data_IF_416451942500
#
_entry.id   IF_416451942500
#
_cell.length_a   1.000
_cell.length_b   1.000
_cell.length_c   1.000
_cell.angle_alpha   90.00
_cell.angle_beta   90.00
_cell.angle_gamma   90.00
#
_symmetry.space_group_name_H-M   'P 1'
#
loop_
_entity.id
_entity.type
_entity.pdbx_description
1 polymer ?
#
# COMPACT_ATOMS: atom_id res chain seq x y z
N UNK A 1 -7.02 -9.69 -13.94
CA UNK A 1 -6.94 -10.23 -12.63
C UNK A 1 -6.12 -9.55 -11.99
N UNK A 2 -5.16 -8.55 -12.50
CA UNK A 2 -4.38 -7.38 -12.14
C UNK A 2 -4.75 -6.74 -10.82
N UNK A 3 -5.75 -6.05 -11.55
CA UNK A 3 -6.96 -5.20 -10.47
C UNK A 3 -7.31 -5.89 -8.95
N UNK A 4 -7.93 -7.08 -9.24
CA UNK A 4 -8.16 -7.39 -7.63
C UNK A 4 -6.59 -7.39 -6.89
N UNK A 5 -5.56 -7.54 -7.36
CA UNK A 5 -4.34 -7.19 -6.38
C UNK A 5 -3.67 -6.55 -6.41
N UNK A 6 -4.18 -5.07 -6.82
CA UNK A 6 -3.78 -3.67 -6.80
C UNK A 6 -4.96 -3.25 -5.71
N UNK A 7 -6.28 -3.64 -5.89
CA UNK A 7 -7.16 -2.99 -5.13
C UNK A 7 -7.06 -3.60 -3.97
N UNK A 8 -6.81 -4.92 -3.57
CA UNK A 8 -6.73 -5.62 -2.39
C UNK A 8 -5.32 -4.35 -1.20
N UNK A 9 -3.82 -4.57 -1.91
CA UNK A 9 -3.15 -3.41 -1.53
C UNK A 9 -3.55 -2.26 -1.03
N UNK A 10 -4.16 -1.51 -2.13
CA UNK A 10 -5.14 -0.73 -1.80
C UNK A 10 -5.87 -0.30 -0.76
N UNK A 11 -6.80 -1.33 -0.57
CA UNK A 11 -7.87 -1.64 0.42
C UNK A 11 -7.00 -1.52 2.09
N UNK A 12 -6.02 -2.53 2.24
CA UNK A 12 -5.37 -2.99 3.33
C UNK A 12 -4.28 -1.42 3.71
N UNK A 13 -3.93 -0.94 2.45
CA UNK A 13 -3.21 0.22 2.37
C UNK A 13 -3.57 1.54 3.22
N UNK A 14 -5.23 1.56 2.78
CA UNK A 14 -6.28 2.58 3.60
C UNK A 14 -6.50 2.13 4.74
N UNK A 15 -6.62 1.23 5.19
CA UNK A 15 -6.82 0.32 6.64
C UNK A 15 -5.94 0.69 7.13
N UNK A 16 -4.88 0.53 6.99
CA UNK A 16 -3.38 0.93 7.76
C UNK A 16 -3.42 2.67 8.07
N UNK A 17 -3.93 3.17 6.87
CA UNK A 17 -3.70 4.21 7.35
C UNK A 17 -4.92 5.18 7.87
N UNK A 18 -6.07 4.43 8.25
CA UNK A 18 -6.99 4.80 8.84
C UNK A 18 -6.58 4.34 10.02
N UNK A 19 -6.04 3.34 10.76
CA UNK A 19 -5.64 3.23 12.11
C UNK A 19 -4.10 4.23 12.21
N UNK A 20 -3.59 4.23 11.83
CA UNK A 20 -2.56 5.76 12.45
C UNK A 20 -3.30 6.97 12.40
N UNK A 21 -4.11 7.15 11.45
CA UNK A 21 -4.89 8.67 11.83
C UNK A 21 -5.52 8.48 12.72
N UNK A 22 -6.07 7.36 13.51
CA UNK A 22 -6.58 7.89 15.01
C UNK A 22 -5.65 8.15 16.06
N UNK A 23 -4.11 8.02 15.89
CA UNK A 23 -3.05 8.20 16.55
C UNK A 23 -2.61 10.20 16.49
N UNK A 24 -3.50 10.20 15.40
CA UNK A 24 -3.76 12.39 15.14
C UNK A 24 -3.99 12.63 16.47
N UNK A 25 -5.04 12.11 17.13
CA UNK A 25 -5.65 12.25 18.29
C UNK A 25 -3.96 13.30 18.86
N UNK A 26 -3.39 12.32 19.25
CA UNK A 26 -2.09 12.63 20.60
C UNK A 26 -1.03 13.42 19.57
N UNK A 27 -1.11 12.74 18.95
CA UNK A 27 0.12 13.82 17.36
C UNK A 27 0.05 15.28 16.78
N UNK A 28 -1.12 15.63 17.11
CA UNK A 28 -1.56 17.18 16.61
C UNK A 28 -0.98 17.73 18.28
N UNK A 29 -1.18 17.48 19.45
CA UNK A 29 -1.06 17.99 20.65
C UNK A 29 0.58 18.53 20.94
N UNK A 30 1.12 17.37 19.77
CA UNK A 30 3.10 16.93 19.96
C UNK A 30 3.59 17.98 19.12
N UNK A 31 3.04 18.39 17.70
CA UNK A 31 3.75 18.58 16.31
C UNK A 31 3.76 19.92 16.49
N UNK A 32 2.04 19.84 16.51
CA UNK A 32 1.73 21.29 16.15
C UNK A 32 1.13 22.29 17.28
N UNK A 33 0.54 21.73 18.19
CA UNK A 33 0.94 23.12 19.24
C UNK A 33 1.83 23.62 19.23
N UNK A 34 1.70 25.10 19.82
CA UNK A 34 3.01 25.87 20.07
C UNK A 34 2.37 27.17 20.80
N UNK A 35 2.41 27.54 21.96
CA UNK A 35 3.57 26.38 23.16
C UNK A 35 3.07 25.24 23.35
N UNK A 36 3.46 24.02 23.55
CA UNK A 36 3.50 22.78 24.30
C UNK A 36 3.28 23.14 25.56
N UNK A 37 1.89 22.57 25.92
CA UNK A 37 1.53 22.86 27.56
C UNK A 37 1.55 21.42 28.10
N UNK A 38 1.48 21.90 29.83
CA UNK A 38 1.82 20.39 30.75
C UNK A 38 0.59 19.52 29.95
N UNK A 39 -0.17 20.45 30.00
CA UNK A 39 -1.54 19.42 29.99
C UNK A 39 -1.87 18.21 28.55
N UNK A 40 -1.17 19.45 27.35
CA UNK A 40 -1.44 18.42 26.19
C UNK A 40 -0.24 17.67 26.44
N UNK A 41 0.70 17.72 26.87
CA UNK A 41 2.29 16.58 27.45
C UNK A 41 1.35 15.61 27.85
N UNK A 42 0.89 15.11 29.14
CA UNK A 42 0.16 14.34 29.90
C UNK A 42 -0.72 13.49 29.17
N UNK A 43 -1.66 14.48 28.23
CA UNK A 43 -2.72 13.75 28.07
C UNK A 43 -2.42 12.81 26.66
N UNK A 44 -1.30 13.48 25.76
CA UNK A 44 -0.90 12.59 24.84
C UNK A 44 0.07 11.44 25.35
N UNK A 45 0.75 11.75 26.71
CA UNK A 45 1.30 10.83 27.20
C UNK A 45 0.50 9.36 27.69
N UNK A 46 -1.09 9.30 28.42
CA UNK A 46 -1.76 8.52 29.19
C UNK A 46 -2.70 8.15 27.40
N UNK A 47 -2.91 8.99 26.11
CA UNK A 47 -3.32 8.22 25.30
C UNK A 47 -2.41 7.36 24.83
N UNK A 48 -0.92 7.61 24.77
CA UNK A 48 -0.02 6.16 23.94
C UNK A 48 0.17 5.09 25.07
N UNK A 49 0.68 5.39 26.30
CA UNK A 49 0.34 4.33 27.44
C UNK A 49 -0.94 3.34 27.47
N UNK A 50 -2.30 4.03 27.53
CA UNK A 50 -3.36 3.48 27.22
C UNK A 50 -3.41 2.56 25.63
N UNK A 51 -2.75 3.05 24.43
CA UNK A 51 -3.03 2.31 23.64
C UNK A 51 -2.33 1.37 23.01
N UNK A 52 -1.34 1.63 23.59
CA UNK A 52 0.34 0.35 23.63
C UNK A 52 0.36 -0.14 24.61
N UNK A 53 -0.43 -0.33 26.32
CA UNK A 53 -0.20 -1.14 27.44
C UNK A 53 0.86 -1.04 27.87
N UNK A 54 1.71 0.18 28.12
CA UNK A 54 2.76 0.23 28.48
C UNK A 54 3.00 -0.11 29.67
N UNK A 55 2.16 0.18 30.78
CA UNK A 55 2.15 -0.67 32.43
C UNK A 55 1.47 -1.15 32.60
N UNK A 56 1.33 -2.41 31.25
CA UNK A 56 0.78 -4.02 31.45
C UNK A 56 2.12 -4.84 31.54
N UNK A 57 3.41 -5.00 32.13
CA UNK A 57 4.78 -5.64 32.13
C UNK A 57 4.84 -6.69 31.29
N UNK A 58 4.81 -6.79 29.48
CA UNK A 58 4.65 -7.57 28.90
C UNK A 58 4.41 -7.32 27.32
N UNK A 59 5.64 -6.22 26.54
CA UNK A 59 5.28 -6.08 25.44
C UNK A 59 6.16 -7.55 24.48
N UNK A 60 7.25 -8.52 25.69
CA UNK A 60 7.52 -9.73 24.42
C UNK A 60 5.78 -10.29 25.21
N UNK A 61 5.86 -11.68 23.67
CA UNK A 61 5.22 -12.57 24.00
C UNK A 61 6.13 -14.00 24.74
N UNK A 62 5.21 -14.08 26.20
CA UNK A 62 5.44 -14.56 26.64
C UNK A 62 4.64 -16.08 26.74
N UNK A 63 5.06 -16.45 25.80
CA UNK A 63 4.85 -18.28 25.47
C UNK A 63 3.92 -18.75 26.51
N UNK A 64 2.82 -19.61 26.64
CA UNK A 64 2.38 -20.14 27.72
C UNK A 64 1.78 -20.16 29.36
N UNK A 65 0.59 -19.79 29.09
CA UNK A 65 -0.23 -19.81 30.45
C UNK A 65 -0.62 -18.82 31.02
N UNK A 66 -1.94 -18.53 31.25
CA UNK A 66 -2.50 -18.04 32.48
C UNK A 66 -4.09 -17.03 31.44
N UNK A 67 -4.89 -17.69 31.48
CA UNK A 67 -6.56 -16.74 31.13
C UNK A 67 -6.50 -15.90 32.47
N UNK A 68 -6.31 -14.60 32.56
CA UNK A 68 -7.09 -13.41 33.05
C UNK A 68 -7.28 -12.39 32.37
N UNK A 69 -8.48 -11.79 31.82
CA UNK A 69 -8.44 -10.30 31.48
C UNK A 69 -7.88 -9.89 30.35
N UNK A 70 -6.41 -10.18 29.98
CA UNK A 70 -5.45 -9.68 28.71
C UNK A 70 -5.51 -9.92 27.25
N UNK A 71 -7.02 -10.46 27.64
CA UNK A 71 -7.10 -10.69 25.92
C UNK A 71 -7.43 -9.63 24.64
N UNK A 72 -7.92 -8.73 25.09
CA UNK A 72 -8.42 -7.81 24.59
C UNK A 72 -6.87 -6.56 23.86
N UNK A 73 -6.09 -6.71 24.48
CA UNK A 73 -5.08 -5.35 23.87
C UNK A 73 -3.95 -6.67 23.52
N UNK A 74 -3.86 -7.72 23.17
CA UNK A 74 -3.55 -8.91 22.70
C UNK A 74 -3.71 -8.92 20.80
N UNK A 75 -5.00 -8.53 20.70
CA UNK A 75 -5.95 -8.62 19.87
C UNK A 75 -5.68 -7.51 18.51
N UNK A 76 -5.30 -6.66 19.18
CA UNK A 76 -5.01 -4.67 18.62
C UNK A 76 -3.90 -5.17 18.00
N UNK A 77 -2.33 -5.15 18.45
CA UNK A 77 -1.29 -5.97 18.21
C UNK A 77 -1.35 -6.94 17.57
N UNK A 78 -2.07 -7.74 17.23
CA UNK A 78 -1.80 -9.08 16.42
C UNK A 78 -2.38 -8.73 15.15
N UNK A 79 -3.87 -7.73 14.79
CA UNK A 79 -4.49 -7.46 14.17
C UNK A 79 -3.57 -6.68 13.24
N UNK A 80 -2.65 -5.35 13.92
CA UNK A 80 -2.32 -4.38 12.95
C UNK A 80 -0.86 -5.39 12.20
N UNK A 81 0.07 -6.32 13.31
CA UNK A 81 1.40 -6.79 12.62
C UNK A 81 0.68 -7.60 11.55
N UNK A 82 -0.47 -8.50 11.79
CA UNK A 82 -0.99 -8.99 10.71
C UNK A 82 -1.16 -8.92 9.31
N UNK A 83 -2.17 -7.56 9.38
CA UNK A 83 -2.60 -6.38 8.18
C UNK A 83 -1.11 -5.97 7.37
N UNK A 84 0.18 -5.55 8.28
CA UNK A 84 1.17 -5.24 8.09
C UNK A 84 1.91 -6.41 7.11
N UNK A 85 1.93 -7.35 7.79
CA UNK A 85 2.53 -8.52 7.39
C UNK A 85 1.88 -9.07 6.34
N UNK A 86 0.77 -8.97 5.86
CA UNK A 86 -0.29 -9.54 5.03
C UNK A 86 -0.15 -7.98 3.60
N UNK A 87 -0.02 -6.78 3.87
CA UNK A 87 0.98 -6.00 3.52
C UNK A 87 1.60 -6.30 2.19
N UNK A 88 2.78 -6.44 2.79
CA UNK A 88 4.07 -6.92 2.68
C UNK A 88 4.35 -8.37 1.80
N UNK A 89 3.14 -9.63 2.18
CA UNK A 89 2.92 -10.61 1.84
C UNK A 89 2.49 -10.94 0.62
N UNK A 90 1.05 -9.85 0.13
CA UNK A 90 0.81 -9.82 -0.65
C UNK A 90 1.43 -8.74 -2.05
N UNK A 91 2.08 -7.83 -1.90
CA UNK A 91 3.40 -6.99 -3.06
C UNK A 91 4.36 -8.46 -3.01
N UNK A 92 4.88 -8.92 -2.12
CA UNK A 92 5.81 -9.66 -2.43
C UNK A 92 5.09 -10.92 -3.08
N UNK A 93 3.95 -11.71 -2.81
CA UNK A 93 3.27 -12.63 -3.98
C UNK A 93 2.86 -12.13 -5.27
N UNK A 94 2.47 -10.81 -5.14
CA UNK A 94 2.63 -9.97 -6.82
C UNK A 94 4.17 -10.03 -7.48
N UNK A 95 4.89 -9.84 -6.79
CA UNK A 95 6.45 -10.11 -7.18
C UNK A 95 7.32 -11.68 -7.67
N UNK A 96 6.54 -12.32 -6.75
CA UNK A 96 7.18 -13.47 -7.41
C UNK A 96 6.03 -14.33 -8.16
N UNK A 97 4.58 -14.22 -8.04
CA UNK A 97 3.86 -14.87 -8.98
C UNK A 97 3.31 -13.87 -9.93
N UNK A 98 3.46 -12.81 -10.39
CA UNK A 98 3.17 -11.74 -11.47
C UNK A 98 4.05 -11.94 -12.57
N UNK A 99 2.99 -12.08 -13.41
CA UNK A 99 3.68 -12.72 -14.96
C UNK A 99 4.29 -11.46 -15.86
N UNK A 100 4.22 -10.20 -15.38
CA UNK A 100 4.25 -9.24 -16.30
C UNK A 100 5.48 -8.27 -15.89
N UNK A 101 6.66 -7.95 -16.18
CA UNK A 101 7.59 -7.15 -16.35
C UNK A 101 7.52 -6.15 -16.38
N UNK A 102 6.66 -5.07 -16.70
CA UNK A 102 6.48 -3.73 -16.39
C UNK A 102 5.77 -3.03 -15.16
N UNK A 103 5.71 -4.39 -14.37
CA UNK A 103 5.49 -3.26 -12.84
C UNK A 103 6.54 -3.78 -11.92
N UNK A 104 7.04 -3.92 -12.18
CA UNK A 104 8.75 -4.38 -11.41
C UNK A 104 8.93 -2.95 -10.43
N UNK A 105 8.58 -1.94 -11.42
CA UNK A 105 8.85 -0.36 -10.63
C UNK A 105 7.88 -0.06 -9.32
N UNK A 106 6.73 -0.08 -9.87
CA UNK A 106 5.60 0.02 -8.65
C UNK A 106 5.47 -0.85 -7.71
N UNK A 107 5.69 -1.89 -7.93
CA UNK A 107 5.61 -3.05 -7.56
C UNK A 107 6.80 -3.16 -6.31
N UNK A 108 7.72 -2.99 -6.73
CA UNK A 108 9.21 -3.16 -6.36
C UNK A 108 9.05 -1.33 -5.18
N UNK A 109 8.96 -0.49 -6.15
CA UNK A 109 8.61 0.96 -4.52
C UNK A 109 7.59 0.58 -3.19
N UNK A 110 6.50 -0.30 -3.84
CA UNK A 110 5.85 -0.37 -2.65
C UNK A 110 6.28 -1.19 -1.75
N UNK A 111 7.33 -2.21 -2.09
CA UNK A 111 7.59 -2.88 -1.19
C UNK A 111 9.03 -2.55 -0.59
N UNK A 112 9.21 -1.69 -0.99
CA UNK A 112 10.14 -0.61 -0.33
C UNK A 112 9.55 0.34 0.72
N UNK A 113 8.63 0.87 0.42
CA UNK A 113 7.80 1.52 1.30
C UNK A 113 7.36 0.95 2.58
N UNK A 114 6.57 -0.16 2.30
CA UNK A 114 6.29 -1.27 3.38
C UNK A 114 7.30 -1.99 3.70
N UNK A 115 8.47 -2.51 3.41
CA UNK A 115 9.68 -2.59 4.25
C UNK A 115 10.17 -1.42 5.14
N UNK A 116 9.89 -0.14 4.59
CA UNK A 116 10.66 0.85 5.50
C UNK A 116 9.45 1.53 6.64
N UNK A 117 8.56 1.17 6.32
CA UNK A 117 7.30 1.47 7.37
C UNK A 117 7.79 0.23 8.71
N UNK A 118 7.76 -1.27 8.25
CA UNK A 118 8.47 -2.17 8.90
C UNK A 118 9.43 -1.83 9.78
N UNK A 119 10.68 -1.24 9.41
CA UNK A 119 12.02 -0.80 9.73
C UNK A 119 11.86 0.21 10.89
N UNK A 120 11.11 1.32 10.43
CA UNK A 120 10.73 1.90 11.40
C UNK A 120 9.80 2.07 12.80
N UNK A 121 8.94 0.70 12.34
CA UNK A 121 7.93 1.35 13.47
C UNK A 121 8.76 0.21 14.52
N UNK A 122 9.57 -0.89 13.87
CA UNK A 122 10.56 -1.64 15.14
C UNK A 122 11.27 -0.98 15.57
N UNK A 123 12.37 0.02 15.24
CA UNK A 123 13.52 0.77 15.53
C UNK A 123 12.79 1.85 16.06
N UNK A 124 12.13 2.54 15.85
CA UNK A 124 11.58 3.90 16.53
C UNK A 124 10.31 4.17 17.24
N UNK A 125 9.35 3.20 16.86
CA UNK A 125 8.04 3.08 17.62
C UNK A 125 8.44 1.93 18.95
N UNK A 126 8.94 0.89 18.71
CA UNK A 126 9.08 -0.24 19.83
C UNK A 126 9.77 0.39 20.47
N UNK A 127 11.15 1.00 20.36
CA UNK A 127 12.31 1.65 21.18
C UNK A 127 11.76 2.67 22.25
N UNK A 128 10.74 3.49 21.53
CA UNK A 128 10.70 4.79 22.03
C UNK A 128 9.24 4.71 23.21
N UNK A 129 8.15 3.57 23.05
CA UNK A 129 8.01 3.32 23.57
C UNK A 129 8.48 2.44 25.22
N UNK A 130 9.25 1.71 24.95
CA UNK A 130 9.98 0.95 25.91
C UNK A 130 10.90 2.09 27.01
N UNK A 131 10.94 3.17 26.56
CA UNK A 131 11.96 4.31 26.98
C UNK A 131 10.50 5.00 28.28
N UNK A 132 9.53 5.27 27.76
CA UNK A 132 8.30 5.68 28.14
C UNK A 132 8.51 5.94 29.95
N UNK A 133 8.20 6.95 31.08
CA UNK A 133 8.60 6.57 32.25
C UNK A 133 6.41 5.88 32.36
N UNK A 134 6.38 5.48 33.28
CA UNK A 134 5.12 4.82 33.78
C UNK A 134 4.73 6.26 33.96
N UNK A 135 3.04 6.08 34.36
CA UNK A 135 2.31 7.39 34.85
C UNK A 135 2.06 7.28 36.04
N UNK A 136 2.45 6.31 36.70
CA UNK A 136 2.17 6.55 38.10
C UNK A 136 3.61 6.37 38.92
N UNK A 137 4.12 7.24 39.89
CA UNK A 137 3.28 8.56 39.87
C UNK A 137 3.76 9.39 38.69
N UNK A 138 2.92 10.29 38.60
CA UNK A 138 3.04 11.67 37.81
C UNK A 138 3.61 11.43 36.87
N UNK A 139 4.30 11.51 35.88
CA UNK A 139 5.50 12.02 35.11
C UNK A 139 5.59 13.31 35.55
N UNK A 140 6.98 13.48 35.80
CA UNK A 140 7.61 14.89 35.23
C UNK A 140 8.03 15.61 34.23
N UNK A 141 6.88 15.91 33.91
CA UNK A 141 6.26 16.25 31.96
C UNK A 141 7.20 17.39 31.96
N UNK A 142 8.11 17.73 31.63
CA UNK A 142 8.34 19.75 31.64
C UNK A 142 8.44 20.28 29.85
N UNK A 143 7.39 20.40 29.27
CA UNK A 143 7.33 20.77 28.12
C UNK A 143 8.39 21.90 27.40
N UNK A 144 9.10 22.92 28.28
CA UNK A 144 9.61 23.68 28.00
C UNK A 144 11.34 23.24 27.86
N UNK A 145 11.61 22.02 28.52
CA UNK A 145 13.03 21.29 27.95
C UNK A 145 12.83 20.28 27.23
N UNK A 146 13.29 20.66 25.91
CA UNK A 146 12.94 19.91 24.53
C UNK A 146 14.38 18.17 24.96
N UNK A 147 14.58 18.42 25.87
CA UNK A 147 15.61 16.96 26.28
C UNK A 147 14.69 15.99 27.22
N UNK A 148 13.22 16.68 27.88
CA UNK A 148 12.62 15.75 28.94
C UNK A 148 12.42 14.73 28.44
N UNK A 149 12.36 13.45 29.26
CA UNK A 149 12.22 12.39 29.33
C UNK A 149 11.29 11.89 28.88
N UNK A 150 10.06 12.59 28.88
CA UNK A 150 8.51 12.15 28.07
C UNK A 150 8.26 12.70 27.14
N UNK A 151 8.91 14.04 26.77
CA UNK A 151 8.66 14.79 25.81
C UNK A 151 8.83 14.08 23.94
N UNK A 152 10.58 13.79 24.60
CA UNK A 152 11.72 13.44 23.07
C UNK A 152 11.10 12.37 23.11
N UNK A 153 10.79 10.80 23.83
CA UNK A 153 10.08 9.50 22.70
C UNK A 153 8.93 9.39 22.37
N UNK A 154 8.05 10.62 23.24
CA UNK A 154 6.40 11.41 22.46
C UNK A 154 6.22 11.88 21.45
N UNK A 155 7.67 13.17 21.07
CA UNK A 155 7.79 13.82 19.98
C UNK A 155 8.30 12.70 18.86
N UNK A 156 9.34 11.76 18.87
CA UNK A 156 9.57 10.36 18.26
C UNK A 156 8.32 9.83 18.15
N UNK A 157 7.67 9.31 18.24
CA UNK A 157 6.28 8.41 18.33
C UNK A 157 5.53 9.21 17.45
N UNK A 158 5.39 10.06 17.80
CA UNK A 158 4.65 11.45 16.94
C UNK A 158 4.89 11.53 15.24
N UNK A 159 6.19 11.75 15.54
CA UNK A 159 6.97 12.33 14.08
C UNK A 159 6.82 10.62 12.97
N UNK A 160 6.64 9.30 13.96
CA UNK A 160 7.14 8.30 13.16
C UNK A 160 5.58 8.01 12.50
N UNK A 161 4.79 7.89 12.97
CA UNK A 161 3.39 8.25 12.65
C UNK A 161 2.98 8.39 11.55
N UNK A 162 3.12 10.09 11.98
CA UNK A 162 3.26 11.14 10.57
C UNK A 162 4.19 10.30 9.04
N UNK A 163 5.15 9.73 9.78
CA UNK A 163 6.00 9.27 8.78
C UNK A 163 5.93 7.94 7.61
N UNK A 164 5.34 7.30 8.63
CA UNK A 164 4.49 5.83 8.05
C UNK A 164 3.49 6.25 7.33
N UNK A 165 2.60 7.28 7.98
CA UNK A 165 1.10 7.44 7.07
C UNK A 165 1.81 8.28 5.96
N UNK A 166 2.80 8.81 5.46
CA UNK A 166 3.58 9.52 4.32
C UNK A 166 3.66 8.36 3.30
N UNK A 167 3.99 7.37 3.95
CA UNK A 167 4.88 6.22 3.58
C UNK A 167 3.15 5.32 2.46
N UNK A 168 2.55 4.74 3.43
CA UNK A 168 1.67 4.44 3.43
C UNK A 168 0.50 5.35 2.33
N UNK A 169 0.91 6.34 2.26
CA UNK A 169 -0.31 7.19 0.96
C UNK A 169 0.86 7.24 -0.16
N UNK A 170 2.35 6.70 -0.07
CA UNK A 170 3.33 6.75 -0.90
C UNK A 170 2.66 5.42 -1.91
N UNK A 171 2.71 4.65 -1.05
CA UNK A 171 2.18 3.37 -1.51
C UNK A 171 0.56 3.35 -2.17
N UNK A 172 0.03 4.15 -1.47
CA UNK A 172 -1.94 4.11 -2.43
C UNK A 172 -1.23 4.80 -3.33
N UNK A 173 -0.13 5.84 -3.89
CA UNK A 173 -0.03 6.80 -4.69
C UNK A 173 -0.07 5.57 -6.53
N UNK A 174 1.33 5.04 -5.49
CA UNK A 174 2.10 3.99 -6.56
C UNK A 174 0.61 2.96 -7.20
N UNK A 175 0.47 2.13 -5.93
CA UNK A 175 -0.40 1.29 -6.60
C UNK A 175 -1.51 1.59 -7.91
N UNK A 176 -2.19 3.00 -7.08
CA UNK A 176 -3.23 3.64 -8.16
C UNK A 176 -2.04 4.20 -9.78
N UNK A 177 -0.75 4.48 -9.24
CA UNK A 177 -0.23 4.32 -10.81
C UNK A 177 0.05 3.45 -11.37
N UNK A 178 0.37 2.46 -11.26
CA UNK A 178 -0.03 0.94 -11.90
C UNK A 178 -1.24 1.07 -12.71
N UNK A 179 -2.13 1.07 -12.07
CA UNK A 179 -4.12 0.74 -12.13
C UNK A 179 -3.58 1.41 -13.59
N UNK A 180 -3.52 2.69 -13.16
CA UNK A 180 -3.89 3.67 -14.85
C UNK A 180 -3.11 3.44 -15.75
N UNK A 181 -1.51 3.17 -15.08
CA UNK A 181 -0.43 2.82 -16.43
C UNK A 181 -0.85 1.34 -17.22
N UNK A 182 -1.57 0.42 -16.50
CA UNK A 182 -1.99 -0.74 -17.19
C UNK A 182 -3.28 -0.38 -18.02
N UNK A 183 -4.34 0.27 -17.41
CA UNK A 183 -5.08 0.66 -18.18
C UNK A 183 -4.83 1.74 -19.68
N UNK A 184 -3.79 2.17 -19.70
CA UNK A 184 -3.60 2.87 -20.45
C UNK A 184 -2.88 2.12 -21.80
N UNK A 185 -1.83 1.53 -21.64
CA UNK A 185 -1.30 0.13 -22.11
C UNK A 185 -2.54 -0.92 -22.66
N UNK A 186 -3.58 -1.46 -22.09
CA UNK A 186 -4.67 -1.91 -22.24
C UNK A 186 -5.21 -1.72 -23.66
N UNK A 187 -5.53 0.21 -23.48
CA UNK A 187 -6.09 0.83 -24.46
C UNK A 187 -5.37 1.01 -25.49
N UNK A 188 -4.00 1.48 -25.95
CA UNK A 188 -2.97 0.54 -26.71
C UNK A 188 -2.98 -0.10 -27.52
N UNK A 189 -3.04 -1.15 -26.57
CA UNK A 189 -3.18 -2.69 -27.64
C UNK A 189 -4.55 -3.22 -28.04
N UNK A 190 -5.27 -2.32 -27.43
CA UNK A 190 -6.56 -2.53 -28.28
C UNK A 190 -6.74 -2.13 -29.30
N UNK A 191 -6.38 -0.67 -29.52
CA UNK A 191 -6.67 0.35 -30.41
C UNK A 191 -5.30 0.03 -31.91
N UNK A 192 -4.30 -0.99 -31.39
CA UNK A 192 -3.32 -1.66 -32.25
C UNK A 192 -3.82 -2.97 -33.10
N UNK A 193 -4.31 -3.55 -31.70
CA UNK A 193 -5.10 -5.18 -32.77
C UNK A 193 -6.26 -4.53 -33.83
N UNK A 194 -7.13 -3.80 -33.55
CA UNK A 194 -8.17 -3.26 -34.03
C UNK A 194 -7.59 -2.79 -35.68
N UNK A 195 -6.62 -2.43 -35.45
CA UNK A 195 -5.81 -1.67 -36.64
C UNK A 195 -5.04 -2.38 -37.49
N UNK A 196 -4.83 -3.67 -36.73
CA UNK A 196 -4.09 -4.79 -37.70
C UNK A 196 -4.92 -5.34 -37.81
N UNK A 197 -6.08 -5.93 -37.41
CA UNK A 197 -7.46 -6.58 -38.22
C UNK A 197 -7.89 -5.96 -39.23
N UNK A 198 -7.83 -4.71 -39.11
CA UNK A 198 -8.67 -3.80 -40.32
C UNK A 198 -7.50 -4.03 -41.30
N UNK A 199 -6.83 -3.88 -41.59
CA UNK A 199 -5.18 -4.08 -42.43
C UNK A 199 -5.60 -5.32 -43.01
N UNK A 200 -5.93 -6.25 -41.89
CA UNK A 200 -5.50 -7.77 -42.56
C UNK A 200 -7.31 -8.14 -43.13
N UNK A 201 -8.51 -7.07 -42.80
CA UNK A 201 -9.18 -7.63 -43.55
C UNK A 201 -9.46 -6.76 -45.11
N UNK A 202 -8.86 -5.57 -45.40
CA UNK A 202 -8.26 -4.95 -46.49
C UNK A 202 -7.78 -5.94 -47.26
N UNK A 203 -6.61 -6.91 -46.77
CA UNK A 203 -5.74 -7.85 -47.60
C UNK A 203 -6.65 -9.10 -48.20
N UNK A 204 -7.53 -9.52 -47.45
CA UNK A 204 -8.36 -10.34 -47.88
C UNK A 204 -9.52 -9.32 -48.97
N UNK A 205 -10.33 -8.74 -48.63
CA UNK A 205 -10.82 -8.22 -49.88
C UNK A 205 -10.50 -8.25 -51.28
N UNK A 206 -9.12 -7.59 -51.31
CA UNK A 206 -8.51 -6.95 -52.15
C UNK A 206 -7.95 -8.78 -53.02
N UNK A 207 -7.92 -9.73 -52.31
CA UNK A 207 -7.36 -10.90 -52.86
C UNK A 207 -8.58 -11.65 -53.67
N UNK A 208 -9.82 -11.06 -52.69
CA UNK A 208 -11.00 -11.97 -52.56
C UNK A 208 -11.23 -11.40 -54.79
N UNK A 209 -10.55 -10.45 -54.88
CA UNK A 209 -11.37 -9.68 -56.01
C UNK A 209 -10.19 -10.07 -57.08
N UNK A 210 -9.05 -9.77 -56.89
CA UNK A 210 -8.48 -10.51 -57.82
C UNK A 210 -8.00 -12.11 -58.34
N UNK A 211 -9.15 -12.63 -57.37
CA UNK A 211 -9.57 -14.46 -57.62
C UNK A 211 -10.27 -14.14 -58.51
N UNK A 212 -11.52 -13.48 -58.54
CA UNK A 212 -13.18 -13.12 -58.74
C UNK A 212 -12.80 -12.94 -60.05
N UNK A 213 -12.15 -11.73 -60.48
CA UNK A 213 -11.78 -11.03 -61.68
C UNK A 213 -11.21 -12.36 -63.01
N UNK A 214 -9.98 -12.95 -61.84
CA UNK A 214 -9.28 -14.04 -62.63
C UNK A 214 -10.11 -14.91 -62.83
N UNK A 215 -11.27 -15.33 -62.62
CA UNK A 215 -12.15 -16.22 -62.60
C UNK A 215 -13.38 -16.00 -64.22
N UNK A 216 -13.22 -15.18 -63.85
CA UNK A 216 -13.83 -14.41 -64.86
C UNK A 216 -13.53 -14.22 -66.26
N UNK A 217 -12.03 -13.64 -66.40
CA UNK A 217 -11.72 -13.42 -67.73
C UNK A 217 -10.91 -14.95 -68.32
N UNK A 218 -10.74 -15.92 -67.37
CA UNK A 218 -10.98 -17.25 -67.82
C UNK A 218 -12.26 -17.80 -68.74
N UNK A 219 -13.12 -17.53 -67.66
CA UNK A 219 -14.86 -17.96 -68.20
C UNK A 219 -14.95 -17.21 -69.49
N UNK A 220 -14.86 -16.35 -69.71
CA UNK A 220 -14.55 -15.25 -71.04
C UNK A 220 -14.16 -16.20 -72.18
N UNK A 221 -12.84 -16.13 -71.87
CA UNK A 221 -11.94 -16.52 -72.75
C UNK A 221 -12.42 -17.76 -73.32
N UNK A 222 -12.90 -19.12 -72.39
CA UNK A 222 -13.12 -19.94 -72.80
C UNK A 222 -14.36 -20.19 -74.00
N UNK A 223 -15.23 -19.19 -73.15
CA UNK A 223 -16.72 -19.20 -73.96
C UNK A 223 -16.44 -18.15 -75.34
N UNK A 224 -15.31 -17.67 -75.68
CA UNK A 224 -14.93 -16.90 -76.99
C UNK A 224 -14.24 -17.88 -77.90
N UNK A 225 -13.79 -19.03 -77.04
CA UNK A 225 -13.05 -20.16 -77.71
C UNK A 225 -13.74 -21.29 -78.28
N UNK A 226 -15.11 -21.65 -78.40
CA UNK A 226 -15.86 -22.03 -78.77
C UNK A 226 -16.53 -22.20 -79.99
N UNK A 227 -16.52 -20.58 -80.29
CA UNK A 227 -18.01 -20.09 -81.24
C UNK A 227 -17.46 -20.41 -82.69
N UNK A 228 -16.00 -21.26 -83.12
CA UNK A 228 -15.27 -21.67 -84.32
C UNK A 228 -15.87 -23.11 -85.11
#
# INVERSE_FOLDING_TARGET
MTGLGTGLVISLSAFLLGVLSMHWTADHLLLWQSPITHQSLVSAHAYYSHTYGVNSGSFLPSSVGGGDGSAEVKEQGLVLHSAWALGCLLVLSKIFFGRRQSNWLFDGASLFLYGSCGLLYYSKILSNLSHLPPLSPAPQANPQDPRDSTLLPLRELATSNAVLAAALIGVVVLQSGQYYSERLEERERIEEEEARLARRRRRLAAQGDKVKGAGEGLGSAVASGVSV
#
